data_IF_895342729840
#
_entry.id   IF_895342729840
#
_cell.length_a   1.000
_cell.length_b   1.000
_cell.length_c   1.000
_cell.angle_alpha   90.00
_cell.angle_beta   90.00
_cell.angle_gamma   90.00
#
_symmetry.space_group_name_H-M   'P 1'
#
loop_
_entity.id
_entity.type
_entity.pdbx_description
1 polymer ?
#
# COMPACT_ATOMS: atom_id res chain seq x y z
N UNK A 1 25.87 1.22 19.36
CA UNK A 1 24.58 1.20 19.40
C UNK A 1 23.71 1.81 18.18
N UNK A 2 24.23 2.97 18.37
CA UNK A 2 23.33 4.33 17.10
C UNK A 2 23.42 3.53 15.49
N UNK A 3 24.57 2.89 15.09
CA UNK A 3 23.92 2.51 13.74
C UNK A 3 23.41 1.48 13.61
N UNK A 4 23.20 0.13 14.73
CA UNK A 4 21.75 -0.66 14.74
C UNK A 4 20.53 -0.12 14.71
N UNK A 5 20.69 0.76 15.44
CA UNK A 5 19.01 1.46 15.86
C UNK A 5 18.51 1.91 14.35
N UNK A 6 19.58 2.82 13.54
CA UNK A 6 19.35 3.24 12.60
C UNK A 6 19.11 2.12 11.20
N UNK A 7 19.51 1.07 11.50
CA UNK A 7 19.89 0.07 10.34
C UNK A 7 18.49 -0.53 10.70
N UNK A 8 17.97 -0.96 11.91
CA UNK A 8 16.47 -1.92 12.81
C UNK A 8 15.51 -0.57 11.58
N UNK A 9 15.67 0.79 12.14
CA UNK A 9 14.68 1.75 11.85
C UNK A 9 14.72 1.69 10.29
N UNK A 10 15.16 1.65 9.16
CA UNK A 10 15.20 1.72 7.86
C UNK A 10 14.60 0.16 7.33
N UNK A 11 14.88 -1.07 7.80
CA UNK A 11 14.52 -2.47 8.08
C UNK A 11 13.09 -2.53 8.36
N UNK A 12 12.84 -1.99 9.21
CA UNK A 12 11.10 -1.65 9.52
C UNK A 12 9.90 -0.88 8.60
N UNK A 13 11.12 0.03 8.14
CA UNK A 13 10.40 0.87 7.12
C UNK A 13 10.11 0.69 6.04
N UNK A 14 11.20 -0.69 5.51
CA UNK A 14 11.10 -1.45 4.15
C UNK A 14 9.84 -2.68 4.44
N UNK A 15 9.57 -3.37 5.27
CA UNK A 15 8.53 -4.06 5.77
C UNK A 15 7.25 -3.53 5.84
N UNK A 16 7.29 -2.26 6.35
CA UNK A 16 5.95 -1.25 6.23
C UNK A 16 5.32 -1.18 4.99
N UNK A 17 6.37 -0.50 4.26
CA UNK A 17 6.12 0.17 2.58
C UNK A 17 5.40 -1.21 2.18
N UNK A 18 6.71 -2.67 1.98
CA UNK A 18 6.48 -3.61 1.14
C UNK A 18 5.16 -4.00 1.89
N UNK A 19 4.43 -3.92 3.31
CA UNK A 19 3.14 -4.46 3.69
C UNK A 19 2.13 -3.27 2.97
N UNK A 20 1.99 -2.02 2.76
CA UNK A 20 1.32 -1.29 2.09
C UNK A 20 1.24 -1.53 1.04
N UNK A 21 2.23 -1.51 -0.23
CA UNK A 21 2.18 -2.32 -1.24
C UNK A 21 1.68 -3.33 -1.57
N UNK A 22 1.64 -4.38 -0.76
CA UNK A 22 0.89 -5.23 -0.78
C UNK A 22 -0.77 -5.51 -0.23
N UNK A 23 -1.13 -4.55 0.86
CA UNK A 23 -2.45 -4.35 0.87
C UNK A 23 -3.33 -3.44 -0.02
N UNK A 24 -2.48 -2.54 -0.72
CA UNK A 24 -2.52 -2.07 -1.92
C UNK A 24 -2.79 -2.48 -3.00
N UNK A 25 -2.20 -3.80 -3.70
CA UNK A 25 -2.42 -4.56 -4.57
C UNK A 25 -3.26 -5.49 -4.57
N UNK A 26 -3.37 -6.35 -3.17
CA UNK A 26 -4.42 -7.47 -2.95
C UNK A 26 -6.08 -7.32 -2.91
N UNK A 27 -5.96 -5.94 -2.89
CA UNK A 27 -7.83 -5.52 -2.73
C UNK A 27 -7.80 -5.83 -1.18
N UNK A 28 -8.15 -4.66 -0.65
CA UNK A 28 -7.86 -4.52 1.37
C UNK A 28 -9.25 -5.33 1.60
N UNK A 29 -9.47 -6.26 0.52
CA UNK A 29 -11.01 -7.24 1.04
C UNK A 29 -12.03 -6.41 0.59
N UNK A 30 -11.71 -5.11 -0.04
CA UNK A 30 -12.87 -4.33 -0.52
C UNK A 30 -13.82 -4.68 -1.63
N UNK A 31 -12.99 -5.15 -2.65
CA UNK A 31 -13.52 -5.75 -3.48
C UNK A 31 -15.06 -7.51 -3.41
N UNK A 32 -14.62 -8.20 -1.87
CA UNK A 32 -15.61 -8.94 -1.87
C UNK A 32 -16.72 -8.21 -1.00
N UNK A 33 -16.63 -7.00 -0.07
CA UNK A 33 -17.52 -6.25 0.63
C UNK A 33 -17.88 -5.01 -0.26
N UNK A 34 -17.41 -4.90 -1.52
CA UNK A 34 -17.79 -4.31 -2.59
C UNK A 34 -18.73 -4.89 -3.32
N UNK A 35 -18.58 -5.97 -3.74
CA UNK A 35 -19.58 -7.09 -4.54
C UNK A 35 -20.32 -7.41 -3.57
N UNK A 36 -20.30 -7.75 -2.63
CA UNK A 36 -21.15 -7.93 -1.11
C UNK A 36 -22.42 -7.34 -1.47
N UNK A 37 -22.17 -5.76 -0.99
CA UNK A 37 -22.94 -5.07 -1.20
C UNK A 37 -23.37 -4.78 -2.55
N UNK A 38 -22.61 -4.98 -3.29
CA UNK A 38 -23.33 -4.34 -4.75
C UNK A 38 -24.38 -6.03 -5.14
N UNK A 39 -24.23 -6.97 -4.49
CA UNK A 39 -24.99 -7.75 -4.89
C UNK A 39 -25.96 -7.83 -4.25
N UNK A 40 -26.58 -7.61 -3.01
CA UNK A 40 -27.71 -6.73 -1.86
C UNK A 40 -28.34 -5.69 -2.90
N UNK A 41 -28.04 -4.88 -3.22
CA UNK A 41 -28.19 -3.74 -4.08
C UNK A 41 -28.90 -4.09 -4.85
N UNK A 42 -28.33 -4.67 -5.98
CA UNK A 42 -29.09 -5.25 -7.03
C UNK A 42 -30.28 -6.51 -6.81
N UNK A 43 -30.22 -7.04 -5.80
CA UNK A 43 -31.29 -7.87 -5.85
C UNK A 43 -32.17 -7.00 -4.80
N UNK A 44 -32.24 -5.68 -4.45
CA UNK A 44 -33.24 -5.15 -3.45
C UNK A 44 -33.78 -3.96 -4.73
N UNK A 45 -33.10 -3.03 -5.63
CA UNK A 45 -33.42 -2.29 -6.55
C UNK A 45 -33.31 -2.67 -7.82
N UNK A 46 -32.58 -3.68 -8.04
CA UNK A 46 -32.00 -3.91 -9.87
C UNK A 46 -31.84 -2.91 -10.47
N UNK A 47 -30.89 -1.93 -9.98
CA UNK A 47 -30.31 -1.08 -10.26
C UNK A 47 -28.27 -0.98 -9.67
N UNK A 48 -27.79 -1.27 -11.15
CA UNK A 48 -26.46 -1.70 -11.12
C UNK A 48 -25.41 -0.57 -11.28
N UNK A 49 -25.77 0.55 -11.47
CA UNK A 49 -24.95 2.53 -11.33
C UNK A 49 -24.22 2.40 -10.44
N UNK A 50 -24.94 2.67 -8.85
CA UNK A 50 -24.25 2.76 -8.18
C UNK A 50 -23.12 1.85 -7.49
N UNK A 51 -23.30 0.84 -8.28
CA UNK A 51 -22.28 -0.20 -7.49
C UNK A 51 -20.71 -0.25 -8.23
N UNK A 52 -20.87 -0.04 -9.41
CA UNK A 52 -19.57 0.88 -10.18
C UNK A 52 -18.78 1.87 -9.72
N UNK A 53 -19.86 2.99 -9.20
CA UNK A 53 -19.17 4.34 -8.80
C UNK A 53 -18.39 3.67 -7.18
N UNK A 54 -19.10 2.86 -7.12
CA UNK A 54 -18.10 2.22 -5.39
C UNK A 54 -16.88 1.70 -5.90
N UNK A 55 -16.33 1.05 -6.82
CA UNK A 55 -15.53 0.13 -7.47
C UNK A 55 -14.67 0.57 -7.75
N UNK A 56 -15.15 2.05 -8.80
CA UNK A 56 -13.90 2.97 -8.98
C UNK A 56 -12.95 3.97 -8.13
N UNK A 57 -14.55 4.09 -6.65
CA UNK A 57 -13.79 4.86 -5.87
C UNK A 57 -12.87 4.00 -5.34
N UNK A 58 -12.75 2.77 -4.49
CA UNK A 58 -11.81 1.97 -3.48
C UNK A 58 -10.95 1.75 -4.53
N UNK A 59 -10.57 1.55 -5.78
CA UNK A 59 -10.00 0.98 -7.09
C UNK A 59 -9.05 1.78 -6.94
N UNK A 60 -9.54 3.40 -6.75
CA UNK A 60 -8.06 4.60 -6.58
C UNK A 60 -7.97 4.77 -5.19
N UNK A 61 -8.37 4.15 -4.24
CA UNK A 61 -7.65 4.70 -2.89
C UNK A 61 -6.67 3.55 -2.98
N UNK A 62 -7.36 2.18 -3.33
CA UNK A 62 -5.90 1.11 -3.15
C UNK A 62 -4.44 1.62 -3.77
N UNK A 63 -4.23 2.48 -5.14
CA UNK A 63 -3.50 2.62 -6.09
C UNK A 63 -3.29 3.74 -5.15
N UNK A 64 -3.54 4.60 -4.57
CA UNK A 64 -2.85 5.49 -3.56
C UNK A 64 -2.27 5.10 -2.80
N UNK A 65 -2.84 3.98 -2.08
CA UNK A 65 -1.95 3.76 -0.75
C UNK A 65 -1.10 2.67 -1.27
N UNK A 66 -0.92 2.17 -2.51
CA UNK A 66 -0.17 1.41 -3.40
C UNK A 66 1.56 1.92 -3.47
N UNK A 67 0.90 3.60 -4.28
CA UNK A 67 1.82 4.23 -4.94
C UNK A 67 2.51 5.18 -3.10
N UNK A 68 2.22 5.15 -2.38
CA UNK A 68 2.58 5.71 -0.93
C UNK A 68 3.45 4.49 -0.58
N UNK A 69 3.05 3.65 -0.71
CA UNK A 69 4.04 2.59 -0.52
C UNK A 69 5.41 2.44 -1.00
N UNK A 70 5.28 2.68 -1.93
CA UNK A 70 6.35 2.58 -3.40
C UNK A 70 7.42 4.02 -3.01
N UNK A 71 6.88 5.13 -2.70
CA UNK A 71 7.44 6.28 -2.47
C UNK A 71 8.34 5.84 -1.24
N UNK A 72 7.69 5.27 0.10
CA UNK A 72 8.35 5.28 0.88
C UNK A 72 9.48 4.12 0.86
N UNK A 73 9.27 2.87 0.38
CA UNK A 73 9.91 2.13 -0.10
C UNK A 73 11.57 2.62 -1.00
N UNK A 74 11.06 3.41 -1.84
CA UNK A 74 12.05 4.14 -2.73
C UNK A 74 12.79 5.23 -2.00
N UNK A 75 12.71 6.02 -0.98
CA UNK A 75 12.86 6.68 0.26
C UNK A 75 14.18 6.19 0.99
N UNK A 76 13.56 4.77 1.73
CA UNK A 76 14.50 3.83 2.55
C UNK A 76 15.41 3.36 1.80
N UNK A 77 15.15 2.60 0.42
CA UNK A 77 16.29 1.78 -0.57
C UNK A 77 17.61 3.07 -0.55
N UNK A 78 16.88 4.36 -0.71
CA UNK A 78 17.95 5.25 -1.24
C UNK A 78 19.32 5.90 0.03
N UNK A 79 17.85 5.73 1.10
CA UNK A 79 19.13 5.85 2.47
C UNK A 79 19.45 4.80 3.22
N UNK A 80 19.42 3.67 2.76
CA UNK A 80 20.31 2.47 3.36
C UNK A 80 21.58 2.88 2.30
N UNK A 81 21.60 2.93 0.85
CA UNK A 81 22.98 2.60 0.03
C UNK A 81 23.31 3.87 0.46
N UNK A 82 22.62 5.18 0.81
CA UNK A 82 23.40 6.05 1.33
C UNK A 82 24.63 6.11 2.84
N UNK A 83 23.98 5.25 3.49
CA UNK A 83 24.60 4.73 4.48
C UNK A 83 25.72 4.16 4.31
N UNK A 84 25.28 2.89 3.42
CA UNK A 84 26.48 1.85 2.76
C UNK A 84 27.57 2.86 2.36
N UNK A 85 27.38 3.69 1.27
CA UNK A 85 27.94 4.49 0.45
C UNK A 85 29.13 5.24 1.72
N UNK A 86 28.92 5.63 2.63
CA UNK A 86 29.30 6.42 4.30
C UNK A 86 30.46 5.43 4.98
N UNK A 87 30.03 4.10 4.67
CA UNK A 87 30.56 3.54 5.23
C UNK A 87 31.95 2.41 4.32
N UNK A 88 31.96 2.62 3.24
CA UNK A 88 33.12 1.58 2.31
C UNK A 88 33.89 3.42 1.25
N UNK A 89 33.78 4.05 2.06
CA UNK A 89 34.54 5.63 1.83
C UNK A 89 35.63 6.10 3.05
N UNK A 90 36.38 4.59 3.51
CA UNK A 90 37.21 4.24 4.50
C UNK A 90 38.51 3.41 3.82
#
# INVERSE_FOLDING_TARGET
>A
MEKIYKVLKYFLYLISSIVMMLFGSRGLGFDSIIYFINHITWKITGDISQSIKYLVFFQVVENIISLIGLILFIYTITNILLLLKEKNDI
#
